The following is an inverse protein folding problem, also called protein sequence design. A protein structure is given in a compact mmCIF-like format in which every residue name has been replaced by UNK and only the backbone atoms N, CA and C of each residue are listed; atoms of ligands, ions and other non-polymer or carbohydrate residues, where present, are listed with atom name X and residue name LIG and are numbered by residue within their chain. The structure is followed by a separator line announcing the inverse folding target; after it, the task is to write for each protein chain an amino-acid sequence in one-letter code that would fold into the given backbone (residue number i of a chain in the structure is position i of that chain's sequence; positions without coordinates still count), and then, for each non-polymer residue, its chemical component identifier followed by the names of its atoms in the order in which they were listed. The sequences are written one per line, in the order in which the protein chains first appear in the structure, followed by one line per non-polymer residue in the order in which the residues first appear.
data_IF_429400446001
#
_entry.id   IF_429400446001
#
_cell.length_a   1.000
_cell.length_b   1.000
_cell.length_c   1.000
_cell.angle_alpha   90.00
_cell.angle_beta   90.00
_cell.angle_gamma   90.00
#
_symmetry.space_group_name_H-M   'P 1'
#
loop_
_entity.id
_entity.type
_entity.pdbx_description
1 polymer ?
#
# COMPACT_ATOMS: atom_id res chain seq x y z
N UNK A 1 8.93 18.41 -24.86
CA UNK A 1 8.24 18.40 -23.05
C UNK A 1 7.38 17.16 -22.76
N UNK A 2 7.68 16.41 -21.87
CA UNK A 2 7.08 15.35 -20.86
C UNK A 2 5.85 16.05 -21.12
N UNK A 3 4.47 15.26 -21.28
CA UNK A 3 3.18 15.76 -20.70
C UNK A 3 3.43 15.78 -19.33
N UNK A 4 1.89 16.39 -18.69
CA UNK A 4 2.07 15.89 -16.98
C UNK A 4 1.88 14.41 -16.61
N UNK A 5 0.98 13.74 -17.51
CA UNK A 5 0.78 12.30 -17.44
C UNK A 5 2.71 11.84 -17.19
N UNK A 6 3.34 11.52 -18.38
CA UNK A 6 4.26 11.32 -18.71
C UNK A 6 5.24 11.72 -17.74
N UNK A 7 5.31 12.56 -17.06
CA UNK A 7 6.13 12.96 -15.29
C UNK A 7 5.53 12.44 -14.28
N UNK A 8 4.09 12.00 -14.20
CA UNK A 8 3.73 11.33 -12.95
C UNK A 8 3.90 9.75 -13.06
N UNK A 9 3.91 9.30 -14.05
CA UNK A 9 4.25 8.31 -14.63
C UNK A 9 6.06 7.85 -14.33
N UNK A 10 7.03 8.88 -14.56
CA UNK A 10 8.42 8.17 -14.41
C UNK A 10 8.79 8.65 -13.00
N UNK A 11 7.95 9.40 -12.33
CA UNK A 11 8.24 9.56 -11.08
C UNK A 11 7.55 8.19 -10.29
N UNK A 12 6.75 7.58 -10.58
CA UNK A 12 5.68 6.35 -9.58
C UNK A 12 7.36 5.36 -9.91
N UNK A 13 7.61 5.02 -11.44
CA UNK A 13 8.78 4.40 -11.85
C UNK A 13 10.20 4.72 -10.63
N UNK A 14 10.69 5.55 -10.96
CA UNK A 14 11.68 6.49 -10.18
C UNK A 14 11.38 5.91 -8.43
N UNK A 15 9.99 6.18 -8.17
CA UNK A 15 9.64 5.51 -6.65
C UNK A 15 9.83 3.91 -6.28
N UNK A 16 8.90 3.31 -6.99
CA UNK A 16 9.24 2.01 -7.40
C UNK A 16 10.71 1.79 -7.19
N UNK A 17 11.87 1.95 -7.98
CA UNK A 17 13.24 1.78 -7.33
C UNK A 17 13.86 2.32 -6.47
N UNK A 18 13.30 3.21 -5.92
CA UNK A 18 14.03 3.67 -4.50
C UNK A 18 13.48 3.00 -3.22
N UNK A 19 12.11 2.81 -3.65
CA UNK A 19 11.46 1.74 -2.02
C UNK A 19 12.24 0.52 -2.18
N UNK A 20 12.49 0.11 -3.39
CA UNK A 20 12.83 -1.21 -3.57
C UNK A 20 14.72 -1.32 -3.48
N UNK A 21 14.83 -0.20 -2.95
CA UNK A 21 16.63 -0.03 -2.86
C UNK A 21 17.67 -0.80 -2.00
N UNK A 22 16.71 -0.51 -0.59
CA UNK A 22 16.90 -0.65 0.65
C UNK A 22 15.64 -1.49 1.82
N UNK A 23 16.14 -2.20 2.75
CA UNK A 23 15.05 -2.31 3.79
C UNK A 23 14.09 -1.34 4.25
N UNK A 24 14.81 -0.02 4.64
CA UNK A 24 14.29 0.85 5.21
C UNK A 24 13.60 1.79 4.25
N UNK A 25 14.12 2.23 3.04
CA UNK A 25 13.35 2.23 2.37
C UNK A 25 12.05 1.85 1.99
N UNK A 26 11.90 0.67 1.95
CA UNK A 26 10.83 -0.64 1.55
C UNK A 26 9.64 -0.43 3.08
N UNK A 27 10.09 -0.63 4.12
CA UNK A 27 9.33 -0.22 5.16
C UNK A 27 8.62 0.91 5.51
N UNK A 28 9.64 1.92 5.44
CA UNK A 28 9.33 3.37 5.25
C UNK A 28 8.02 3.48 4.49
N UNK A 29 8.11 3.07 2.82
CA UNK A 29 7.28 3.14 1.79
C UNK A 29 5.54 1.68 2.77
N UNK A 30 5.93 0.57 3.17
CA UNK A 30 4.71 -0.25 3.93
C UNK A 30 4.13 0.47 4.53
N UNK A 31 4.60 1.32 5.62
CA UNK A 31 3.79 2.20 6.75
C UNK A 31 2.96 2.90 6.10
N UNK A 32 2.89 3.45 5.21
CA UNK A 32 2.56 4.29 4.47
C UNK A 32 1.15 3.53 3.43
N UNK A 33 1.56 2.82 2.79
CA UNK A 33 0.91 1.84 1.90
C UNK A 33 0.19 0.89 2.84
N UNK A 34 0.38 0.55 4.45
CA UNK A 34 -0.63 -0.08 5.40
C UNK A 34 -2.05 1.01 5.47
N UNK A 35 -1.93 2.28 5.84
CA UNK A 35 -2.63 3.32 6.13
C UNK A 35 -4.11 3.60 4.90
N UNK A 36 -3.09 3.64 3.71
CA UNK A 36 -3.79 3.78 2.30
C UNK A 36 -4.27 2.17 1.96
N UNK A 37 -3.98 1.17 2.83
CA UNK A 37 -4.66 0.01 2.13
C UNK A 37 -5.86 -0.31 1.13
N UNK A 38 -6.73 0.70 1.18
CA UNK A 38 -7.90 0.94 -0.18
C UNK A 38 -7.23 1.32 -1.53
N UNK A 39 -6.33 1.81 -1.94
CA UNK A 39 -5.45 2.68 -2.51
C UNK A 39 -4.92 0.84 -3.52
N UNK A 40 -4.68 0.66 -4.70
CA UNK A 40 -3.91 -0.02 -5.50
C UNK A 40 -2.46 0.43 -4.94
N UNK A 41 -1.73 -0.89 -5.30
CA UNK A 41 -0.05 -0.48 -5.21
C UNK A 41 0.44 0.29 -5.54
N UNK A 42 0.17 0.70 -7.30
CA UNK A 42 0.43 1.99 -7.76
C UNK A 42 0.33 3.16 -7.50
N UNK A 43 -1.10 3.29 -6.98
CA UNK A 43 -1.55 4.43 -6.30
C UNK A 43 -1.20 4.70 -5.33
N UNK A 44 -0.68 3.87 -4.52
CA UNK A 44 0.03 4.13 -2.87
C UNK A 44 1.33 4.56 -3.33
N UNK A 45 1.72 4.01 -4.10
CA UNK A 45 3.40 4.47 -4.45
C UNK A 45 3.47 6.12 -4.83
N UNK A 46 2.04 6.27 -5.73
CA UNK A 46 2.13 7.51 -6.35
C UNK A 46 1.77 8.85 -4.94
N UNK A 47 0.91 7.98 -4.03
CA UNK A 47 0.94 8.95 -2.54
C UNK A 47 1.69 8.90 -1.99
N UNK A 48 2.69 8.35 -1.89
CA UNK A 48 4.24 7.83 -1.13
C UNK A 48 5.12 9.45 -1.86
N UNK A 49 5.09 8.95 -3.30
CA UNK A 49 6.23 9.70 -3.81
C UNK A 49 6.06 11.81 -3.39
N UNK A 50 4.54 11.75 -3.31
CA UNK A 50 4.24 13.42 -3.23
C UNK A 50 4.17 13.60 -1.83
N UNK A 51 3.82 12.60 -0.89
CA UNK A 51 3.60 12.32 0.35
C UNK A 51 3.80 11.33 1.47
N UNK A 52 4.70 11.11 1.61
CA UNK A 52 5.31 10.13 2.48
C UNK A 52 5.14 10.14 3.86
N UNK A 53 3.98 10.99 4.33
CA UNK A 53 3.46 11.01 5.41
C UNK A 53 2.10 11.18 5.45
N UNK A 54 1.65 10.69 4.14
CA UNK A 54 -0.11 10.62 3.85
C UNK A 54 -0.60 9.39 4.98
N UNK A 55 -1.77 9.99 5.24
CA UNK A 55 -2.77 9.16 6.59
C UNK A 55 -3.93 8.77 5.84
N UNK A 56 -4.26 9.58 5.44
CA UNK A 56 -5.93 8.91 4.81
C UNK A 56 -6.40 10.42 3.41
N UNK A 57 -6.46 9.54 2.03
CA UNK A 57 -6.48 10.06 1.04
C UNK A 57 -7.86 10.16 0.60
N UNK A 58 -8.43 11.19 -0.20
CA UNK A 58 -9.88 11.59 -0.84
C UNK A 58 -9.43 12.25 -1.44
N UNK A 59 -10.56 12.15 -2.81
CA UNK A 59 -11.14 13.61 -3.68
C UNK A 59 -11.69 14.33 -3.22
N UNK A 60 -11.79 15.42 -3.55
CA UNK A 60 -12.51 16.81 -3.22
C UNK A 60 -13.64 16.84 -3.01
N UNK A 61 -14.57 15.86 -3.79
CA UNK A 61 -16.42 15.42 -3.21
C UNK A 61 -16.46 14.51 -1.91
N UNK A 62 -15.80 13.70 -1.71
CA UNK A 62 -15.65 12.86 -0.61
C UNK A 62 -15.52 13.68 0.50
N UNK A 63 -14.62 14.44 0.48
CA UNK A 63 -14.38 15.61 1.76
C UNK A 63 -15.01 16.44 1.56
N UNK A 64 -15.52 17.08 0.99
CA UNK A 64 -16.22 18.47 1.03
C UNK A 64 -18.06 18.14 0.75
N UNK A 65 -18.44 16.84 -0.04
CA UNK A 65 -19.91 16.57 0.08
C UNK A 65 -20.30 15.40 1.21
N UNK A 66 -19.24 14.36 1.43
CA UNK A 66 -19.49 13.29 2.40
C UNK A 66 -19.03 13.15 3.96
N UNK A 67 -17.85 14.08 3.76
CA UNK A 67 -16.96 14.36 4.96
C UNK A 67 -17.62 15.66 6.06
N UNK A 68 -18.12 16.62 5.08
CA UNK A 68 -18.63 18.00 5.38
C UNK A 68 -16.81 18.98 5.58
N UNK A 69 -15.83 18.67 5.16
CA UNK A 69 -14.85 18.93 5.41
C UNK A 69 -14.23 20.01 4.36
N UNK A 70 -13.47 20.69 4.38
CA UNK A 70 -12.94 21.30 3.28
C UNK A 70 -11.60 21.46 2.87
N UNK A 71 -11.18 21.19 1.36
CA UNK A 71 -9.96 21.13 0.78
C UNK A 71 -8.99 22.83 0.82
N UNK A 72 -8.35 23.18 2.48
CA UNK A 72 -7.92 24.42 2.57
C UNK A 72 -6.88 25.03 1.72
N UNK A 73 -7.17 26.45 1.14
CA UNK A 73 -6.03 27.10 0.35
C UNK A 73 -5.22 26.87 0.47
N UNK A 74 -4.91 26.78 -1.13
CA UNK A 74 -2.68 26.74 -1.26
C UNK A 74 -2.49 24.77 -1.27
N UNK A 75 -3.44 24.01 -0.87
CA UNK A 75 -3.22 22.38 -0.68
C UNK A 75 -3.05 22.22 -1.96
N UNK A 76 -1.75 21.68 -2.52
CA UNK A 76 -2.01 20.93 -3.67
C UNK A 76 -2.60 19.61 -3.69
N UNK A 77 -3.37 18.76 -4.46
CA UNK A 77 -3.53 17.61 -4.80
C UNK A 77 -2.76 16.85 -5.50
N UNK A 78 -2.50 15.65 -5.07
CA UNK A 78 -1.76 14.41 -4.57
C UNK A 78 -2.53 13.79 -6.43
N UNK A 79 -1.90 13.85 -7.43
CA UNK A 79 -2.08 13.08 -8.54
C UNK A 79 -1.74 11.61 -8.66
N UNK A 80 -2.92 11.29 -9.42
CA UNK A 80 -3.11 9.63 -9.32
C UNK A 80 -3.47 9.82 -10.95
N UNK A 81 -2.76 8.60 -11.48
CA UNK A 81 -2.92 8.05 -13.10
C UNK A 81 -4.48 7.31 -13.47
N UNK A 82 -5.47 7.65 -13.31
CA UNK A 82 -6.98 7.40 -13.52
C UNK A 82 -6.57 6.78 -14.99
N UNK A 83 -7.13 5.31 -15.22
CA UNK A 83 -7.00 4.56 -16.26
C UNK A 83 -8.18 3.73 -16.58
N UNK A 84 -9.70 4.34 -15.87
CA UNK A 84 -10.96 3.78 -16.05
C UNK A 84 -11.34 3.90 -17.10
N UNK A 85 -10.73 5.11 -17.91
CA UNK A 85 -11.75 6.06 -19.32
C UNK A 85 -10.57 5.03 -20.23
N UNK A 86 -11.38 5.88 -21.70
CA UNK A 86 -10.79 5.27 -23.25
C UNK A 86 -8.93 5.73 -23.25
N UNK A 87 -8.82 6.74 -22.44
CA UNK A 87 -7.31 7.62 -22.07
C UNK A 87 -6.84 8.19 -20.90
N UNK A 88 -5.52 7.64 -20.41
CA UNK A 88 -4.98 7.71 -19.24
C UNK A 88 -5.41 9.75 -18.72
N UNK A 89 -5.77 9.35 -17.82
CA UNK A 89 -5.95 11.05 -17.03
C UNK A 89 -4.87 11.07 -16.25
N UNK A 90 -5.45 12.77 -15.47
CA UNK A 90 -4.91 12.14 -13.93
C UNK A 90 -6.35 12.98 -12.88
N UNK A 91 -6.15 12.26 -12.13
CA UNK A 91 -7.32 12.16 -11.09
C UNK A 91 -6.40 12.79 -9.45
N UNK A 92 -7.23 13.70 -8.62
CA UNK A 92 -6.59 14.40 -7.90
C UNK A 92 -7.27 13.73 -6.47
N UNK A 93 -6.13 13.50 -5.01
CA UNK A 93 -6.49 13.19 -4.15
C UNK A 93 -6.11 14.28 -2.84
N UNK A 94 -6.53 14.35 -1.73
CA UNK A 94 -6.24 15.16 -1.12
C UNK A 94 -5.95 14.75 0.58
N UNK A 95 -4.61 14.89 0.93
CA UNK A 95 -4.88 13.82 2.35
C UNK A 95 -5.47 14.78 3.40
N UNK A 96 -6.05 13.83 4.64
CA UNK A 96 -6.86 14.64 5.87
C UNK A 96 -6.09 15.88 6.24
N UNK A 97 -4.81 16.04 6.42
CA UNK A 97 -3.77 17.13 6.99
C UNK A 97 -4.29 18.10 6.15
N UNK A 98 -4.46 18.14 4.86
CA UNK A 98 -4.99 19.24 4.30
C UNK A 98 -6.27 19.68 4.34
N UNK A 99 -7.08 18.94 4.71
CA UNK A 99 -7.99 19.42 4.97
C UNK A 99 -8.78 20.43 6.34
N UNK A 100 -9.88 21.25 6.58
CA UNK A 100 -10.04 22.25 7.26
C UNK A 100 -11.67 21.00 7.81
N UNK A 101 -11.93 21.20 9.13
CA UNK A 101 -13.02 20.86 9.65
C UNK A 101 -14.43 22.05 9.33
N UNK A 102 -15.43 21.82 9.62
CA UNK A 102 -16.57 22.88 9.15
C UNK A 102 -17.96 22.31 10.75
N UNK A 103 -18.56 23.71 10.97
CA UNK A 103 -19.42 22.85 12.09
C UNK A 103 -20.36 21.55 12.29
N UNK A 104 -20.36 21.33 10.98
CA UNK A 104 -21.33 19.76 10.76
C UNK A 104 -20.16 18.77 10.02
N UNK A 105 -19.14 19.10 10.51
CA UNK A 105 -17.97 17.91 9.78
C UNK A 105 -18.11 16.57 10.24
N UNK A 106 -18.00 15.15 9.76
CA UNK A 106 -17.99 14.44 10.24
C UNK A 106 -16.89 14.04 11.26
N UNK A 107 -16.85 13.37 12.47
CA UNK A 107 -15.40 13.30 12.86
C UNK A 107 -14.70 11.82 11.78
N UNK A 108 -13.66 12.02 11.54
CA UNK A 108 -12.82 11.24 10.85
C UNK A 108 -12.00 10.36 11.92
N UNK A 109 -12.09 9.36 12.41
CA UNK A 109 -11.46 8.56 13.29
C UNK A 109 -10.17 7.26 12.14
N UNK A 110 -9.16 7.40 12.54
CA UNK A 110 -8.26 6.37 12.23
C UNK A 110 -8.22 5.31 13.02
N UNK A 111 -8.52 4.22 12.49
CA UNK A 111 -8.31 3.11 13.07
C UNK A 111 -7.08 2.91 13.71
N UNK A 112 -6.35 2.49 15.36
CA UNK A 112 -5.19 2.48 15.62
C UNK A 112 -5.12 1.07 16.10
N UNK A 113 -4.33 0.05 16.29
CA UNK A 113 -4.19 -1.02 17.06
C UNK A 113 -3.76 -0.81 18.22
N UNK A 114 -4.20 -1.17 19.15
CA UNK A 114 -3.89 -1.21 20.77
C UNK A 114 -4.21 -2.69 21.43
N UNK A 115 -3.37 -2.80 22.75
CA UNK A 115 -3.70 -3.98 23.10
C UNK A 115 -5.31 -4.99 23.79
N UNK A 116 -6.00 -3.81 23.63
CA UNK A 116 -7.57 -4.30 23.67
C UNK A 116 -7.83 -4.56 22.31
N UNK A 117 -7.82 -3.99 21.31
CA UNK A 117 -7.97 -4.91 20.00
C UNK A 117 -7.45 -6.08 19.49
N UNK A 118 -6.69 -6.98 20.42
CA UNK A 118 -5.57 -8.32 20.14
C UNK A 118 -6.97 -9.25 19.87
N UNK A 119 -7.93 -9.61 20.91
CA UNK A 119 -8.75 -10.84 20.42
C UNK A 119 -9.43 -10.55 20.06
N UNK A 120 -10.20 -9.21 19.22
CA UNK A 120 -11.01 -8.94 18.49
C UNK A 120 -9.98 -8.94 16.85
N UNK A 121 -8.66 -8.84 17.31
CA UNK A 121 -7.86 -8.93 15.58
C UNK A 121 -7.84 -10.29 15.37
N UNK A 122 -7.00 -11.34 16.45
CA UNK A 122 -7.12 -12.58 16.58
C UNK A 122 -7.89 -13.08 16.14
N UNK A 123 -9.14 -13.21 16.15
CA UNK A 123 -10.08 -14.04 16.18
C UNK A 123 -11.19 -13.36 15.12
N UNK A 124 -11.02 -12.03 14.24
CA UNK A 124 -11.27 -12.13 12.63
C UNK A 124 -10.42 -12.65 11.95
N UNK A 125 -8.81 -12.71 12.28
CA UNK A 125 -7.71 -13.03 11.20
C UNK A 125 -8.20 -14.79 11.43
N UNK A 126 -8.58 -15.86 12.73
CA UNK A 126 -8.81 -16.60 12.79
C UNK A 126 -10.25 -17.36 11.42
N UNK A 127 -11.10 -16.31 11.76
CA UNK A 127 -12.73 -16.57 10.55
C UNK A 127 -11.56 -16.47 9.61
N UNK A 128 -10.91 -15.60 9.03
CA UNK A 128 -10.96 -15.27 7.78
C UNK A 128 -9.74 -16.06 6.94
N UNK A 129 -8.88 -16.50 7.81
CA UNK A 129 -7.51 -17.02 7.01
C UNK A 129 -7.35 -18.69 7.77
N UNK A 130 -8.36 -19.11 8.85
CA UNK A 130 -8.19 -20.69 9.35
C UNK A 130 -6.94 -20.73 10.32
N UNK A 131 -6.13 -19.50 10.54
CA UNK A 131 -5.00 -19.46 11.55
C UNK A 131 -5.49 -19.32 12.71
N UNK A 132 -5.04 -20.23 13.64
CA UNK A 132 -5.35 -20.19 15.64
C UNK A 132 -4.43 -18.72 15.58
N UNK A 133 -4.99 -18.03 17.01
CA UNK A 133 -3.82 -17.11 17.44
C UNK A 133 -2.98 -17.57 18.68
N UNK A 134 -3.17 -19.21 19.13
CA UNK A 134 -2.55 -19.78 20.13
C UNK A 134 -1.38 -19.57 20.49
N UNK A 135 -0.82 -19.27 19.89
CA UNK A 135 0.82 -18.46 20.26
C UNK A 135 0.93 -17.49 20.04
N UNK A 136 -0.10 -16.52 19.74
CA UNK A 136 0.55 -15.28 19.58
C UNK A 136 -0.40 -14.41 18.59
N UNK A 137 -0.67 -13.01 18.67
CA UNK A 137 -0.99 -12.33 17.25
C UNK A 137 0.31 -12.44 16.13
N UNK A 138 1.33 -12.21 16.68
CA UNK A 138 2.31 -12.20 15.89
C UNK A 138 2.84 -13.11 14.85
N UNK A 139 2.86 -14.31 16.00
CA UNK A 139 2.48 -15.83 15.27
C UNK A 139 1.67 -15.91 13.93
N UNK A 140 0.19 -15.66 14.78
CA UNK A 140 -0.46 -15.81 13.56
C UNK A 140 -0.20 -15.06 12.45
N UNK A 141 -0.37 -13.93 12.49
CA UNK A 141 0.04 -13.12 11.27
C UNK A 141 0.77 -13.52 10.79
N UNK A 142 2.49 -13.94 11.24
CA UNK A 142 3.49 -14.71 10.41
C UNK A 142 3.44 -15.93 9.19
N UNK A 143 1.84 -16.67 10.16
CA UNK A 143 1.74 -17.91 9.33
C UNK A 143 0.91 -17.94 8.51
N UNK A 144 -0.22 -16.27 8.44
CA UNK A 144 -1.04 -15.95 7.76
C UNK A 144 -0.47 -15.27 6.78
N UNK A 145 0.80 -14.87 6.74
CA UNK A 145 1.96 -14.60 5.40
C UNK A 145 2.25 -15.44 4.67
N UNK A 146 2.81 -16.26 5.35
CA UNK A 146 3.72 -17.79 4.97
C UNK A 146 2.40 -18.51 3.94
N UNK A 147 0.93 -18.79 4.11
CA UNK A 147 0.49 -19.33 4.14
C UNK A 147 -0.19 -18.31 2.12
N UNK A 148 -0.38 -17.13 2.24
CA UNK A 148 -0.15 -16.51 1.17
C UNK A 148 0.30 -16.13 0.10
N UNK A 149 1.69 -16.23 0.27
CA UNK A 149 2.66 -16.04 -0.42
C UNK A 149 3.24 -17.86 -0.87
N UNK A 150 2.86 -19.17 0.32
CA UNK A 150 2.51 -19.99 -0.81
C UNK A 150 1.96 -20.37 -1.88
N UNK A 151 0.66 -19.54 -1.59
CA UNK A 151 0.00 -19.84 -2.54
C UNK A 151 -0.05 -18.92 -3.86
N UNK A 152 0.15 -17.36 -3.53
CA UNK A 152 0.71 -16.45 -4.63
C UNK A 152 1.82 -17.27 -5.41
N UNK A 153 2.89 -17.70 -4.54
CA UNK A 153 4.29 -18.60 -5.79
C UNK A 153 3.39 -19.29 -6.79
N UNK A 154 2.77 -20.34 -5.26
CA UNK A 154 2.31 -21.44 -6.53
C UNK A 154 1.59 -21.44 -7.97
N UNK A 155 0.93 -20.38 -7.62
CA UNK A 155 -0.08 -19.27 -8.48
C UNK A 155 0.62 -18.57 -9.82
N UNK A 156 1.41 -17.92 -9.87
CA UNK A 156 2.54 -17.13 -10.71
C UNK A 156 3.63 -17.76 -10.49
N UNK A 157 3.92 -18.80 -10.22
CA UNK A 157 5.46 -19.05 -10.56
C UNK A 157 6.15 -18.37 -12.16
N UNK A 158 5.81 -19.55 -12.59
CA UNK A 158 5.74 -18.88 -14.40
C UNK A 158 5.97 -17.44 -14.48
N UNK A 159 5.18 -16.43 -14.31
CA UNK A 159 5.36 -15.29 -14.61
C UNK A 159 6.74 -14.49 -13.63
N UNK A 160 6.87 -15.06 -12.42
CA UNK A 160 7.85 -14.36 -11.77
C UNK A 160 8.84 -14.39 -12.26
N UNK A 161 9.34 -15.92 -12.62
CA UNK A 161 10.22 -16.06 -12.95
C UNK A 161 11.08 -15.90 -14.53
N UNK A 162 9.61 -15.56 -15.08
CA UNK A 162 9.50 -14.71 -16.63
C UNK A 162 9.98 -12.96 -16.68
N UNK A 163 10.22 -12.22 -15.48
CA UNK A 163 10.79 -10.94 -15.16
C UNK A 163 11.33 -11.26 -14.45
N UNK A 164 12.56 -11.76 -14.43
CA UNK A 164 13.52 -11.51 -13.86
C UNK A 164 14.56 -10.54 -14.00
N UNK A 165 14.92 -10.45 -15.50
CA UNK A 165 15.28 -9.65 -16.57
C UNK A 165 15.83 -8.06 -16.20
N UNK A 166 17.05 -8.13 -15.82
CA UNK A 166 17.93 -6.69 -15.12
C UNK A 166 16.80 -6.47 -13.81
N UNK A 167 16.94 -7.79 -12.92
CA UNK A 167 16.64 -7.70 -11.53
C UNK A 167 17.55 -8.32 -10.67
N UNK A 168 18.07 -7.99 -9.50
CA UNK A 168 19.17 -8.40 -8.52
C UNK A 168 18.43 -10.42 -8.52
N UNK A 169 17.48 -11.08 -9.21
CA UNK A 169 17.67 -12.18 -9.60
C UNK A 169 17.86 -12.53 -10.53
N UNK A 170 18.39 -12.38 -11.48
CA UNK A 170 18.50 -12.18 -12.63
C UNK A 170 19.30 -13.55 -13.28
N UNK A 171 20.71 -13.65 -11.99
CA UNK A 171 21.43 -14.68 -12.06
C UNK A 171 21.23 -16.23 -11.06
N UNK A 172 20.14 -15.69 -10.42
CA UNK A 172 19.69 -16.77 -9.59
C UNK A 172 19.13 -17.91 -10.39
N UNK A 173 19.57 -18.97 -9.65
CA UNK A 173 18.42 -20.08 -10.22
C UNK A 173 17.27 -20.54 -10.09
N UNK A 174 16.42 -20.94 -10.30
CA UNK A 174 14.52 -21.37 -9.95
C UNK A 174 14.48 -21.39 -8.60
N UNK A 175 15.32 -22.10 -7.83
CA UNK A 175 15.27 -22.61 -6.15
C UNK A 175 15.84 -21.22 -5.40
N UNK A 176 16.77 -20.68 -5.34
CA UNK A 176 17.24 -19.35 -4.93
C UNK A 176 16.22 -18.16 -5.34
N UNK A 177 15.77 -18.28 -6.84
CA UNK A 177 14.59 -17.19 -6.70
C UNK A 177 13.30 -17.31 -5.81
N UNK A 178 12.78 -18.72 -5.27
CA UNK A 178 12.00 -18.85 -4.98
C UNK A 178 11.76 -18.68 -3.51
N UNK A 179 13.06 -19.34 -2.94
CA UNK A 179 13.59 -18.60 -1.33
C UNK A 179 14.03 -17.39 -1.18
N UNK A 180 14.27 -16.45 -2.02
CA UNK A 180 14.41 -14.74 -1.88
C UNK A 180 13.42 -14.58 -1.59
N UNK A 181 12.43 -14.66 -3.30
CA UNK A 181 10.88 -14.29 -3.57
C UNK A 181 10.17 -14.47 -1.78
N UNK A 182 9.94 -15.39 -1.72
CA UNK A 182 8.90 -16.31 -0.59
C UNK A 182 10.01 -15.27 0.79
N UNK A 183 11.08 -15.13 0.96
CA UNK A 183 11.29 -14.01 2.52
C UNK A 183 11.22 -12.81 2.13
N UNK A 184 11.25 -12.31 1.32
CA UNK A 184 10.44 -11.06 1.10
C UNK A 184 9.55 -10.60 1.09
N UNK A 185 8.66 -11.71 0.44
CA UNK A 185 6.93 -11.76 0.15
C UNK A 185 6.70 -12.37 1.86
N UNK A 186 7.14 -12.83 2.19
CA UNK A 186 6.29 -13.02 3.88
C UNK A 186 6.44 -11.98 4.75
N UNK A 187 7.71 -11.77 4.99
CA UNK A 187 8.43 -10.27 5.66
C UNK A 187 7.28 -9.35 5.57
N UNK A 188 7.52 -8.77 4.09
CA UNK A 188 6.67 -7.47 3.63
C UNK A 188 5.05 -7.55 4.24
N UNK A 189 4.54 -9.23 3.88
CA UNK A 189 3.15 -9.41 3.92
C UNK A 189 2.73 -9.36 5.85
N UNK A 190 3.71 -9.93 6.32
CA UNK A 190 3.67 -9.50 7.76
C UNK A 190 3.54 -8.37 8.15
N UNK A 191 4.61 -7.59 8.28
CA UNK A 191 3.99 -6.30 8.25
C UNK A 191 3.38 -5.43 7.71
N UNK A 192 2.62 -5.57 6.58
CA UNK A 192 1.77 -5.11 6.31
C UNK A 192 0.03 -5.21 6.79
N UNK A 193 -0.27 -6.47 7.37
CA UNK A 193 -1.00 -7.16 8.65
C UNK A 193 -1.09 -6.29 9.82
#
# INVERSE_FOLDING_TARGET
MPSKLQMYAQMADHTARQVTGSFGEWTAFLETAGRLYKYPFHDQLMIYAQKPDATACADYDLWNKQMGRYVRRGSKGIALIDTSGDNPSLKYVFDISDTGTRENSRRFQLWEYNDEHESVVAAALEKYFGVSADKGLANQMEQIALNLVDEYWNDNRRDILGILENSFLEEYDDYNVEVAFRNAATVSTTYAL
#
